data_IF_675126178514
#
_entry.id   IF_675126178514
#
_cell.length_a   1.000
_cell.length_b   1.000
_cell.length_c   1.000
_cell.angle_alpha   90.00
_cell.angle_beta   90.00
_cell.angle_gamma   90.00
#
_symmetry.space_group_name_H-M   'P 1'
#
loop_
_entity.id
_entity.type
_entity.pdbx_description
1 polymer ?
#
# COMPACT_ATOMS: atom_id res chain seq x y z
N UNK A 1 -36.91 -24.47 22.38
CA UNK A 1 -35.75 -24.75 21.67
C UNK A 1 -35.92 -23.75 20.32
N UNK A 2 -37.09 -23.35 19.31
CA UNK A 2 -36.87 -22.39 18.58
C UNK A 2 -36.31 -20.95 18.48
N UNK A 3 -36.52 -20.40 20.20
CA UNK A 3 -35.40 -19.07 19.95
C UNK A 3 -34.05 -19.29 19.98
N UNK A 4 -33.36 -20.57 20.22
CA UNK A 4 -32.11 -20.71 20.53
C UNK A 4 -31.72 -20.86 19.28
N UNK A 5 -32.17 -21.48 17.78
CA UNK A 5 -31.92 -21.64 16.72
C UNK A 5 -31.90 -20.50 15.85
N UNK A 6 -32.59 -19.81 15.90
CA UNK A 6 -33.02 -18.08 15.24
C UNK A 6 -32.02 -17.28 15.95
N UNK A 7 -31.48 -17.36 17.11
CA UNK A 7 -30.56 -16.62 17.68
C UNK A 7 -28.86 -17.03 17.33
N UNK A 8 -28.88 -18.55 16.66
CA UNK A 8 -27.73 -18.80 16.22
C UNK A 8 -27.58 -18.51 14.75
N UNK A 9 -28.72 -18.36 14.19
CA UNK A 9 -28.78 -18.10 12.67
C UNK A 9 -28.48 -16.46 12.64
N UNK A 10 -29.02 -15.98 13.35
CA UNK A 10 -28.75 -14.40 13.75
C UNK A 10 -27.08 -13.79 13.79
N UNK A 11 -26.35 -14.78 14.58
CA UNK A 11 -24.97 -14.71 15.05
C UNK A 11 -24.08 -15.47 13.69
N UNK A 12 -24.84 -16.36 12.99
CA UNK A 12 -23.69 -16.72 12.36
C UNK A 12 -24.04 -16.03 10.90
N UNK A 13 -25.37 -14.75 10.71
CA UNK A 13 -25.36 -14.19 9.51
C UNK A 13 -24.83 -13.16 9.83
N UNK A 14 -25.02 -12.02 11.31
CA UNK A 14 -23.84 -11.14 11.47
C UNK A 14 -22.01 -11.54 11.18
N UNK A 15 -21.89 -12.35 11.41
CA UNK A 15 -20.37 -12.75 11.22
C UNK A 15 -19.72 -12.72 9.97
N UNK A 16 -20.95 -13.50 9.22
CA UNK A 16 -20.74 -13.67 7.43
C UNK A 16 -20.98 -12.10 7.16
N UNK A 17 -21.81 -11.45 6.96
CA UNK A 17 -21.71 -10.15 7.31
C UNK A 17 -20.70 -9.42 7.50
N UNK A 18 -20.06 -9.33 8.56
CA UNK A 18 -18.90 -9.29 8.68
C UNK A 18 -17.49 -9.08 8.25
N UNK A 19 -17.86 -10.43 8.02
CA UNK A 19 -16.12 -10.84 7.09
C UNK A 19 -16.97 -10.76 5.74
N UNK A 20 -18.12 -10.31 5.38
CA UNK A 20 -17.73 -9.70 3.40
C UNK A 20 -17.67 -8.45 3.72
N UNK A 21 -18.08 -7.67 4.69
CA UNK A 21 -18.55 -6.09 4.82
C UNK A 21 -16.44 -5.96 5.06
N UNK A 22 -16.14 -6.46 5.08
CA UNK A 22 -14.61 -6.44 5.65
C UNK A 22 -13.63 -5.55 4.34
N UNK A 23 -13.60 -4.55 3.89
CA UNK A 23 -12.64 -4.46 2.95
C UNK A 23 -11.98 -4.61 2.57
N UNK A 24 -11.54 -5.50 1.62
CA UNK A 24 -9.93 -5.99 1.24
C UNK A 24 -8.84 -5.04 1.58
N UNK A 25 -8.10 -5.97 2.48
CA UNK A 25 -7.03 -4.92 3.26
C UNK A 25 -6.11 -4.60 2.33
N UNK A 26 -5.38 -3.34 2.21
CA UNK A 26 -4.80 -2.37 0.48
C UNK A 26 -3.85 -3.22 0.77
N UNK A 27 -3.88 -4.15 -0.70
CA UNK A 27 -2.42 -5.05 -0.80
C UNK A 27 -1.35 -4.40 -0.27
N UNK A 28 -0.59 -4.49 0.43
CA UNK A 28 0.87 -4.01 0.39
C UNK A 28 1.61 -3.77 -1.29
N UNK A 29 1.92 -2.24 -1.31
CA UNK A 29 2.32 -2.44 -2.63
C UNK A 29 3.55 -3.04 -3.07
N UNK A 30 3.38 -3.70 -4.24
CA UNK A 30 4.83 -4.46 -4.18
C UNK A 30 5.94 -3.51 -4.60
N UNK A 31 7.15 -4.38 -4.72
CA UNK A 31 8.60 -2.74 -4.73
C UNK A 31 8.03 -2.84 -6.83
N UNK A 32 7.90 -3.65 -7.45
CA UNK A 32 7.53 -3.44 -9.05
C UNK A 32 6.13 -2.33 -9.12
N UNK A 33 5.19 -2.43 -8.28
CA UNK A 33 4.07 -1.16 -8.41
C UNK A 33 4.62 -0.24 -8.13
N UNK A 34 5.67 -0.30 -6.81
CA UNK A 34 6.25 0.74 -6.90
C UNK A 34 7.14 1.97 -7.53
N UNK A 35 8.30 0.89 -8.34
CA UNK A 35 9.16 1.70 -9.30
C UNK A 35 8.22 1.97 -10.49
N UNK A 36 6.75 1.13 -10.91
CA UNK A 36 6.19 1.72 -12.07
C UNK A 36 5.46 2.86 -11.41
N UNK A 37 5.10 3.00 -10.05
CA UNK A 37 4.42 4.41 -9.54
C UNK A 37 5.88 5.67 -10.17
N UNK A 38 6.82 5.81 -9.40
CA UNK A 38 7.90 6.49 -9.33
C UNK A 38 8.56 6.42 -10.89
N UNK A 39 8.38 5.77 -11.76
CA UNK A 39 8.30 6.16 -13.31
C UNK A 39 7.26 6.92 -13.80
N UNK A 40 5.95 6.46 -13.93
CA UNK A 40 4.72 7.11 -14.59
C UNK A 40 4.74 8.40 -13.41
N UNK A 41 5.46 8.90 -12.52
CA UNK A 41 5.17 10.35 -12.16
C UNK A 41 5.94 11.12 -12.76
N UNK A 42 7.68 10.20 -12.72
CA UNK A 42 8.93 11.25 -13.67
C UNK A 42 8.68 11.13 -14.92
N UNK A 43 8.03 10.40 -15.39
CA UNK A 43 8.55 10.40 -16.92
C UNK A 43 9.54 10.03 -17.71
N UNK A 44 10.41 10.17 -16.89
CA UNK A 44 11.84 9.86 -17.19
C UNK A 44 12.53 8.87 -15.95
N UNK A 45 12.89 7.59 -16.81
CA UNK A 45 13.58 6.85 -16.10
C UNK A 45 15.10 6.98 -15.73
N UNK A 46 15.63 7.58 -15.99
CA UNK A 46 16.87 8.02 -15.46
C UNK A 46 16.77 9.11 -14.12
N UNK A 47 15.61 9.99 -14.11
CA UNK A 47 15.43 10.73 -13.33
C UNK A 47 15.08 9.76 -11.58
N UNK A 48 14.37 8.75 -12.10
CA UNK A 48 13.48 7.72 -11.30
C UNK A 48 14.58 7.22 -10.45
N UNK A 49 16.16 6.80 -11.02
CA UNK A 49 17.33 5.74 -10.91
C UNK A 49 17.69 6.88 -9.94
N UNK A 50 18.47 7.96 -10.52
CA UNK A 50 18.83 8.82 -9.60
C UNK A 50 18.41 9.43 -8.12
N UNK A 51 17.01 9.37 -8.39
CA UNK A 51 15.99 9.49 -7.51
C UNK A 51 16.12 8.64 -6.08
N UNK A 52 16.44 7.11 -6.53
CA UNK A 52 16.02 6.36 -5.55
C UNK A 52 17.60 5.85 -5.29
N UNK A 53 18.77 6.41 -6.21
CA UNK A 53 20.04 6.29 -6.09
C UNK A 53 20.35 7.23 -4.27
N UNK A 54 19.79 8.43 -4.72
CA UNK A 54 19.97 9.55 -3.91
C UNK A 54 19.59 9.10 -2.43
N UNK A 55 18.14 8.33 -2.26
CA UNK A 55 17.67 7.57 -1.61
C UNK A 55 18.45 7.07 -0.73
N UNK A 56 18.83 5.78 -1.83
CA UNK A 56 19.34 4.65 -0.83
C UNK A 56 20.57 4.89 -0.27
N UNK A 57 21.29 6.30 -0.95
CA UNK A 57 22.86 6.80 -0.14
C UNK A 57 22.30 7.59 1.03
N UNK A 58 21.32 7.86 1.11
CA UNK A 58 20.52 8.64 2.59
C UNK A 58 20.09 7.98 3.44
N UNK A 59 20.03 6.05 3.21
CA UNK A 59 19.57 5.42 4.13
C UNK A 59 19.76 4.02 3.48
N UNK A 60 21.15 3.84 3.98
CA UNK A 60 21.73 2.44 3.45
C UNK A 60 20.88 1.06 4.04
N UNK A 61 20.69 1.54 5.48
CA UNK A 61 20.35 0.33 6.03
C UNK A 61 18.55 0.12 5.78
N UNK A 62 18.04 1.04 4.88
CA UNK A 62 16.42 1.18 4.39
C UNK A 62 16.21 -0.14 3.27
N UNK A 63 15.10 -0.73 3.58
CA UNK A 63 14.64 -1.71 2.78
C UNK A 63 14.41 -0.79 1.53
N UNK A 64 14.47 -1.90 0.38
CA UNK A 64 14.54 -0.94 -1.39
C UNK A 64 13.11 -0.62 -1.28
N UNK A 65 11.79 -1.54 -0.67
CA UNK A 65 10.57 -0.83 -0.85
C UNK A 65 10.49 0.18 0.00
N UNK A 66 11.30 1.04 1.41
CA UNK A 66 11.37 1.55 2.01
C UNK A 66 11.99 3.33 1.07
N UNK A 67 12.67 2.47 1.00
CA UNK A 67 13.81 3.93 -0.58
C UNK A 67 12.50 4.01 -1.32
N UNK A 68 12.35 3.29 -2.10
CA UNK A 68 10.81 3.86 -3.08
C UNK A 68 9.76 4.59 -2.28
N UNK A 69 9.22 4.02 -1.28
CA UNK A 69 8.20 5.03 -1.13
C UNK A 69 8.81 6.34 -0.06
N UNK A 70 9.63 6.64 0.29
CA UNK A 70 10.23 7.84 0.68
C UNK A 70 10.80 8.65 -1.00
N UNK A 71 11.33 7.89 -2.23
CA UNK A 71 11.66 8.86 -2.95
C UNK A 71 10.09 9.24 -3.58
N UNK A 72 8.91 8.44 -3.65
CA UNK A 72 7.62 8.82 -4.29
C UNK A 72 7.37 9.53 -2.95
N UNK A 73 7.36 9.69 -2.01
CA UNK A 73 6.99 10.82 -0.94
C UNK A 73 7.49 12.11 -1.11
N UNK A 74 8.52 12.15 -1.36
CA UNK A 74 9.85 13.31 -2.04
C UNK A 74 9.33 14.25 -3.08
N UNK A 75 9.05 13.11 -3.99
CA UNK A 75 8.15 13.74 -5.31
C UNK A 75 6.90 14.22 -5.55
N UNK A 76 5.69 13.65 -4.42
CA UNK A 76 4.96 14.19 -3.96
C UNK A 76 4.86 15.64 -3.26
N UNK A 77 5.90 16.01 -2.39
CA UNK A 77 6.42 16.88 -1.64
C UNK A 77 6.35 18.11 -2.65
N UNK A 78 7.24 17.61 -3.46
CA UNK A 78 7.38 18.97 -4.47
C UNK A 78 7.04 19.57 -5.51
N UNK A 79 5.92 18.78 -5.68
CA UNK A 79 4.77 18.63 -6.52
C UNK A 79 3.61 19.64 -5.80
N UNK A 80 3.69 19.92 -4.56
CA UNK A 80 2.69 20.29 -3.80
C UNK A 80 3.82 21.97 -3.10
N UNK A 81 4.66 22.07 -3.63
CA UNK A 81 5.31 23.62 -3.53
C UNK A 81 5.05 24.41 -4.91
#
# INVERSE_FOLDING_TARGET
MQLVVAIALAIVACAVLYVLARPPRPRARSVAELRDQLRRMTHDADVAERLVDRMRRRHPDASERTVLRLAIAELRADRRR
#
